data_IF_975966531495
#
_entry.id   IF_975966531495
#
_cell.length_a   1.000
_cell.length_b   1.000
_cell.length_c   1.000
_cell.angle_alpha   90.00
_cell.angle_beta   90.00
_cell.angle_gamma   90.00
#
_symmetry.space_group_name_H-M   'P 1'
#
loop_
_entity.id
_entity.type
_entity.pdbx_description
1 polymer ?
#
# COMPACT_ATOMS: atom_id res chain seq x y z
N UNK A 1 47.33 -22.14 34.85
CA UNK A 1 46.82 -21.94 33.07
C UNK A 1 45.67 -21.79 33.61
N UNK A 2 45.10 -20.19 32.95
CA UNK A 2 43.54 -20.51 32.91
C UNK A 2 42.99 -20.28 31.17
N UNK A 3 42.54 -21.37 30.67
CA UNK A 3 41.67 -21.14 29.59
C UNK A 3 40.72 -19.88 29.62
N UNK A 4 40.55 -19.17 28.89
CA UNK A 4 39.62 -18.39 28.52
C UNK A 4 39.22 -18.60 26.59
N UNK A 5 38.05 -19.06 26.45
CA UNK A 5 37.32 -19.05 25.11
C UNK A 5 36.29 -18.72 25.37
N UNK A 6 35.93 -17.23 25.19
CA UNK A 6 34.62 -17.06 25.31
C UNK A 6 34.56 -16.58 24.01
N UNK A 7 33.91 -17.95 23.09
CA UNK A 7 33.84 -17.61 21.70
C UNK A 7 32.34 -16.98 21.56
N UNK A 8 32.17 -15.72 21.14
CA UNK A 8 31.07 -14.82 21.02
C UNK A 8 30.51 -15.41 19.46
N UNK A 9 29.36 -16.07 19.55
CA UNK A 9 28.51 -16.79 18.41
C UNK A 9 27.49 -15.48 17.68
N UNK A 10 28.21 -14.50 17.34
CA UNK A 10 27.07 -13.63 16.65
C UNK A 10 25.90 -13.80 15.39
N UNK A 11 24.82 -14.16 16.24
CA UNK A 11 23.53 -14.88 15.30
C UNK A 11 23.10 -13.64 14.48
N UNK A 12 23.47 -13.26 13.37
CA UNK A 12 23.05 -12.47 12.50
C UNK A 12 21.62 -12.94 12.26
N UNK A 13 20.94 -12.33 12.69
CA UNK A 13 19.24 -12.60 12.25
C UNK A 13 19.30 -11.97 10.96
N UNK A 14 19.37 -12.60 9.83
CA UNK A 14 18.91 -12.02 8.66
C UNK A 14 17.72 -12.17 8.86
N UNK A 15 16.80 -10.73 8.62
CA UNK A 15 15.24 -10.73 8.79
C UNK A 15 14.85 -10.76 7.32
N UNK A 16 14.97 -12.14 7.10
CA UNK A 16 14.36 -12.47 5.57
C UNK A 16 13.12 -11.72 5.83
N UNK A 17 12.12 -10.35 5.31
CA UNK A 17 11.22 -9.65 5.53
C UNK A 17 10.31 -10.33 4.48
N UNK A 18 9.92 -11.10 4.83
CA UNK A 18 9.06 -11.85 3.71
C UNK A 18 7.86 -10.74 3.19
N UNK A 19 8.29 -10.00 1.78
CA UNK A 19 7.45 -8.70 1.17
C UNK A 19 6.51 -9.76 0.30
N UNK A 20 5.31 -9.99 1.18
CA UNK A 20 4.31 -10.36 0.41
C UNK A 20 4.20 -9.21 -1.04
N UNK A 21 4.69 -10.50 -1.93
CA UNK A 21 4.66 -10.13 -3.49
C UNK A 21 3.20 -11.00 -4.29
N UNK A 22 2.22 -10.41 -5.20
CA UNK A 22 1.48 -10.70 -5.76
C UNK A 22 1.74 -11.34 -6.88
N UNK A 23 0.88 -12.25 -7.76
CA UNK A 23 1.38 -13.00 -8.58
C UNK A 23 2.52 -12.68 -10.04
N UNK A 24 2.13 -11.16 -10.38
CA UNK A 24 2.80 -10.27 -10.64
C UNK A 24 4.27 -9.41 -11.16
N UNK A 25 4.35 -10.38 -9.41
CA UNK A 25 6.11 -9.66 -8.91
C UNK A 25 5.88 -8.18 -8.08
N UNK A 26 4.54 -7.63 -8.41
CA UNK A 26 4.48 -6.31 -7.36
C UNK A 26 3.89 -6.44 -6.33
N UNK A 27 4.43 -5.37 -4.96
CA UNK A 27 3.93 -5.47 -3.68
C UNK A 27 2.14 -6.12 -3.61
N UNK A 28 1.91 -6.48 -2.63
CA UNK A 28 0.54 -7.25 -2.62
C UNK A 28 -0.57 -5.85 -2.26
N UNK A 29 0.00 -4.98 -1.41
CA UNK A 29 -0.42 -3.61 -1.41
C UNK A 29 -1.52 -2.35 -2.42
N UNK A 30 -0.12 -2.51 -3.39
CA UNK A 30 -0.40 -2.30 -4.91
C UNK A 30 -1.86 -2.68 -5.41
N UNK A 31 -1.12 -4.50 -5.69
CA UNK A 31 -2.31 -5.07 -6.33
C UNK A 31 -3.36 -5.19 -5.82
N UNK A 32 -3.78 -5.55 -4.74
CA UNK A 32 -4.91 -4.54 -3.70
C UNK A 32 -5.60 -3.49 -4.10
N UNK A 33 -4.74 -2.56 -4.17
CA UNK A 33 -5.51 -1.55 -3.93
C UNK A 33 -6.16 -1.07 -5.37
N UNK A 34 -5.26 -1.07 -6.44
CA UNK A 34 -5.76 -1.11 -7.72
C UNK A 34 -6.53 -2.01 -8.07
N UNK A 35 -6.72 -3.16 -7.77
CA UNK A 35 -7.65 -4.33 -7.81
C UNK A 35 -9.16 -3.68 -7.25
N UNK A 36 -8.53 -3.07 -6.15
CA UNK A 36 -9.96 -2.38 -5.24
C UNK A 36 -10.63 -1.23 -5.94
N UNK A 37 -10.17 -0.68 -6.55
CA UNK A 37 -10.52 1.21 -7.05
C UNK A 37 -11.34 0.56 -8.70
N UNK A 38 -10.40 -0.63 -9.58
CA UNK A 38 -10.86 -1.29 -10.32
C UNK A 38 -12.20 -1.84 -10.31
N UNK A 39 -11.93 -2.63 -9.87
CA UNK A 39 -13.31 -3.32 -9.38
C UNK A 39 -14.65 -2.89 -8.81
N UNK A 40 -14.35 -1.95 -7.92
CA UNK A 40 -14.84 -1.47 -6.75
C UNK A 40 -16.08 0.26 -7.86
N UNK A 41 -15.16 0.61 -8.62
CA UNK A 41 -15.73 1.34 -9.53
C UNK A 41 -15.77 1.91 -10.76
N UNK A 42 -14.94 0.38 -11.57
CA UNK A 42 -14.74 0.89 -12.66
C UNK A 42 -13.33 1.36 -13.58
N UNK A 43 -13.10 2.27 -12.79
CA UNK A 43 -11.50 3.03 -13.20
C UNK A 43 -10.34 2.33 -13.12
N UNK A 44 -9.84 2.52 -14.17
CA UNK A 44 -8.56 1.46 -14.99
C UNK A 44 -7.68 1.63 -14.50
N UNK A 45 -7.09 1.96 -13.48
CA UNK A 45 -6.13 2.50 -12.51
C UNK A 45 -4.74 2.11 -13.16
N UNK A 46 -4.15 3.27 -13.37
CA UNK A 46 -2.21 2.77 -14.03
C UNK A 46 -1.35 2.18 -12.20
N UNK A 47 -0.48 1.19 -12.85
CA UNK A 47 0.09 0.87 -11.98
C UNK A 47 1.39 1.96 -11.06
N UNK A 48 1.17 3.27 -12.01
CA UNK A 48 2.05 4.13 -11.57
C UNK A 48 1.37 4.71 -10.49
N UNK A 49 -0.05 5.35 -10.77
CA UNK A 49 -0.69 5.63 -9.79
C UNK A 49 -0.97 4.71 -8.63
N UNK A 50 -1.30 3.59 -8.33
CA UNK A 50 -1.30 2.75 -7.68
C UNK A 50 -0.15 2.52 -6.73
N UNK A 51 1.26 2.46 -7.09
CA UNK A 51 2.00 2.86 -6.58
C UNK A 51 2.35 3.94 -5.72
N UNK A 52 2.55 4.93 -6.25
CA UNK A 52 2.24 6.25 -5.88
C UNK A 52 1.28 6.50 -4.45
N UNK A 53 0.12 5.93 -4.73
CA UNK A 53 -0.66 5.94 -3.26
C UNK A 53 -0.19 4.98 -1.96
N UNK A 54 0.64 3.92 -2.58
CA UNK A 54 0.86 3.11 -1.89
C UNK A 54 1.77 3.90 -0.57
N UNK A 55 2.66 3.84 -1.77
CA UNK A 55 3.96 5.08 -1.03
C UNK A 55 3.82 6.20 -0.16
N UNK A 56 2.54 6.47 -0.86
CA UNK A 56 1.81 7.82 0.00
C UNK A 56 1.18 7.65 1.27
N UNK A 57 0.51 6.27 1.01
CA UNK A 57 -0.43 6.08 2.76
C UNK A 57 0.70 4.98 3.63
N UNK A 58 1.96 4.29 2.77
CA UNK A 58 2.58 3.50 3.18
C UNK A 58 1.72 2.87 4.65
N UNK A 59 0.68 1.79 3.69
CA UNK A 59 -0.13 0.91 4.26
C UNK A 59 0.71 0.17 5.35
N UNK A 60 0.60 -0.45 6.33
CA UNK A 60 1.17 -1.49 6.90
C UNK A 60 0.33 -2.98 7.26
N UNK A 61 1.31 -3.36 6.76
CA UNK A 61 0.37 -4.99 6.50
C UNK A 61 0.71 -5.54 7.66
N UNK A 62 -0.27 -5.57 8.21
CA UNK A 62 -0.20 -6.33 9.51
C UNK A 62 0.31 -8.12 9.08
N UNK A 63 1.29 -8.20 10.07
CA UNK A 63 1.71 -10.03 9.56
C UNK A 63 0.99 -10.67 10.34
N UNK A 64 -0.19 -10.60 10.91
CA UNK A 64 -0.65 -11.40 11.31
C UNK A 64 -2.27 -10.99 11.49
N UNK A 65 -3.09 -11.73 10.93
CA UNK A 65 -4.30 -11.63 10.85
C UNK A 65 -5.79 -11.04 10.97
N UNK A 66 -5.04 -9.19 11.04
CA UNK A 66 -5.82 -8.03 11.19
C UNK A 66 -5.61 -8.02 9.91
N UNK A 67 -7.01 -8.22 9.16
CA UNK A 67 -7.23 -7.07 8.18
C UNK A 67 -6.43 -5.91 8.01
N UNK A 68 -5.72 -5.57 6.32
CA UNK A 68 -5.26 -4.20 5.46
C UNK A 68 -6.54 -3.39 5.91
N UNK A 69 -5.83 -2.85 7.30
CA UNK A 69 -6.71 -1.78 7.95
C UNK A 69 -5.86 -0.07 8.13
N UNK A 70 -5.13 -0.44 7.18
CA UNK A 70 -4.76 0.86 6.02
C UNK A 70 -6.07 1.71 6.16
N UNK A 71 -6.44 2.63 6.72
CA UNK A 71 -7.75 3.50 6.98
C UNK A 71 -7.19 4.50 5.80
N UNK A 72 -6.24 4.82 5.62
CA UNK A 72 -5.66 5.90 4.39
C UNK A 72 -5.82 5.49 3.47
N UNK A 73 -5.37 4.08 2.56
CA UNK A 73 -5.58 3.49 1.42
C UNK A 73 -7.17 3.16 1.03
N UNK A 74 -7.52 2.65 2.22
CA UNK A 74 -8.83 2.43 2.01
C UNK A 74 -9.86 3.71 1.87
N UNK A 75 -9.91 4.54 2.81
CA UNK A 75 -10.25 5.98 2.23
C UNK A 75 -10.16 6.56 0.71
N UNK A 76 -8.26 6.63 0.52
CA UNK A 76 -8.30 7.24 -0.98
C UNK A 76 -9.08 6.17 -1.94
N UNK A 77 -9.35 5.02 -1.68
CA UNK A 77 -10.04 4.17 -2.58
C UNK A 77 -11.51 4.52 -3.11
N UNK A 78 -11.91 4.64 -1.81
CA UNK A 78 -13.70 5.29 -1.77
C UNK A 78 -13.73 6.70 -1.89
N UNK A 79 -13.02 7.56 -1.71
CA UNK A 79 -13.04 8.87 -2.37
C UNK A 79 -12.40 8.91 -4.02
N UNK A 80 -11.84 7.58 -4.86
CA UNK A 80 -11.68 7.78 -5.95
C UNK A 80 -13.20 7.26 -6.47
N UNK A 81 -13.49 6.31 -5.95
CA UNK A 81 -14.59 5.86 -6.48
C UNK A 81 -16.21 6.91 -6.25
N UNK A 82 -16.02 8.01 -5.36
CA UNK A 82 -17.07 8.49 -4.83
C UNK A 82 -16.69 9.42 -5.91
N UNK A 83 -15.35 9.99 -6.94
CA UNK A 83 -15.26 11.12 -7.58
C UNK A 83 -15.74 10.18 -9.01
N UNK A 84 -15.82 9.47 -9.00
CA UNK A 84 -15.89 8.63 -10.27
C UNK A 84 -17.65 8.11 -10.89
N UNK A 85 -18.37 7.79 -9.37
CA UNK A 85 -19.23 7.91 -9.76
C UNK A 85 -20.56 9.54 -9.62
N UNK A 86 -19.54 10.26 -9.33
CA UNK A 86 -20.01 11.71 -9.10
C UNK A 86 -20.20 12.45 -10.70
N UNK A 87 -19.43 11.45 -11.42
CA UNK A 87 -19.20 11.80 -12.94
C UNK A 87 -17.89 12.21 -13.15
N UNK A 88 -16.84 11.86 -12.16
CA UNK A 88 -15.51 12.04 -12.75
C UNK A 88 -15.01 10.66 -13.88
N UNK A 89 -15.38 11.37 -14.86
CA UNK A 89 -14.47 10.65 -15.98
C UNK A 89 -13.33 11.17 -16.80
N UNK A 90 -12.48 11.64 -16.01
CA UNK A 90 -11.48 12.69 -16.05
C UNK A 90 -10.23 11.16 -16.30
N UNK A 91 -9.43 11.78 -17.21
CA UNK A 91 -7.92 10.88 -17.18
C UNK A 91 -7.25 10.74 -16.00
N UNK A 92 -7.11 11.83 -14.99
CA UNK A 92 -6.57 11.84 -13.74
C UNK A 92 -7.44 12.19 -12.52
N UNK A 93 -7.73 11.56 -11.84
CA UNK A 93 -8.48 12.07 -10.29
C UNK A 93 -7.81 12.74 -9.33
N UNK A 94 -7.81 13.48 -8.88
CA UNK A 94 -6.82 14.01 -7.25
C UNK A 94 -8.17 13.65 -6.49
N UNK A 95 -7.36 13.16 -5.38
CA UNK A 95 -8.18 12.83 -3.95
C UNK A 95 -7.07 13.58 -3.00
N UNK A 96 -7.94 13.99 -1.61
CA UNK A 96 -7.39 14.12 -0.40
C UNK A 96 -8.05 13.47 0.67
N UNK A 97 -7.14 12.89 1.43
CA UNK A 97 -7.74 12.09 2.29
C UNK A 97 -6.88 11.87 3.65
N UNK A 98 -7.34 11.92 4.61
CA UNK A 98 -6.54 11.39 5.99
C UNK A 98 -5.48 10.07 5.82
N UNK A 99 -4.43 10.38 6.13
CA UNK A 99 -3.99 8.86 6.68
C UNK A 99 -4.02 8.19 7.81
N UNK A 100 -3.19 7.01 8.33
CA UNK A 100 -3.74 6.19 9.29
C UNK A 100 -3.23 7.36 10.69
N UNK A 101 -2.59 8.20 10.27
CA UNK A 101 -1.93 9.45 11.42
C UNK A 101 -2.75 10.39 11.02
N UNK A 102 -3.74 10.54 10.76
CA UNK A 102 -4.75 11.67 10.59
C UNK A 102 -4.37 12.87 9.89
N UNK A 103 -2.93 12.46 9.04
CA UNK A 103 -2.46 13.80 8.21
C UNK A 103 -3.22 13.66 6.79
N UNK A 104 -3.37 14.89 5.99
CA UNK A 104 -4.01 15.18 5.07
C UNK A 104 -3.16 14.40 3.73
N UNK A 105 -3.28 13.85 3.12
CA UNK A 105 -2.53 13.36 1.89
C UNK A 105 -3.32 13.36 0.81
N UNK A 106 -2.15 14.23 -0.28
CA UNK A 106 -3.23 14.29 -1.47
C UNK A 106 -2.28 13.06 -2.74
N UNK A 107 -3.50 12.29 -3.46
CA UNK A 107 -2.72 11.64 -4.31
C UNK A 107 -3.55 11.78 -5.80
N UNK A 108 -2.69 11.90 -6.85
CA UNK A 108 -3.50 12.01 -8.06
C UNK A 108 -3.43 10.63 -8.64
N UNK A 109 -4.68 9.90 -9.36
CA UNK A 109 -4.48 9.09 -9.60
C UNK A 109 -5.29 9.02 -10.90
N UNK A 110 -3.98 7.96 -11.97
CA UNK A 110 -4.29 8.07 -13.42
C UNK A 110 -4.88 7.07 -13.87
N UNK A 111 -5.67 7.28 -15.35
CA UNK A 111 -6.56 6.44 -16.00
C UNK A 111 -5.54 5.47 -16.74
N UNK A 112 -5.38 4.33 -17.64
CA UNK A 112 -4.85 3.72 -18.47
C UNK A 112 -5.40 4.24 -19.59
#
# INVERSE_FOLDING_TARGET
>A
MKFRIIGAVALSFAVAGCTHTAPDGRPITQYFFRNLVMNGCGFQMTWESAREATETFKPVIPTDRERMTDRGLMRAAIAVCDKVNSGGRSKAIEVQVPDSGGVLRKIVVERE
#
